data_IF_493875648230
#
_entry.id   IF_493875648230
#
_cell.length_a   1.000
_cell.length_b   1.000
_cell.length_c   1.000
_cell.angle_alpha   90.00
_cell.angle_beta   90.00
_cell.angle_gamma   90.00
#
_symmetry.space_group_name_H-M   'P 1'
#
loop_
_entity.id
_entity.type
_entity.pdbx_description
1 polymer ?
2 non-polymer ?
3 non-polymer ?
4 water ?
#
# COMPACT_ATOMS: atom_id res chain seq x y z
N UNK A 3 -15.54 -9.37 -18.03
CA UNK A 3 -15.20 -7.97 -17.66
C UNK A 3 -16.29 -6.98 -18.03
N UNK A 4 -16.74 -6.21 -17.05
CA UNK A 4 -17.78 -5.21 -17.26
C UNK A 4 -17.25 -3.94 -17.91
N UNK A 5 -16.13 -3.43 -17.44
CA UNK A 5 -15.60 -2.16 -17.95
C UNK A 5 -14.37 -2.23 -18.85
N UNK A 6 -14.15 -1.17 -19.62
CA UNK A 6 -13.00 -1.17 -20.50
C UNK A 6 -11.74 -1.05 -19.64
N UNK A 7 -11.17 -2.19 -19.27
CA UNK A 7 -10.00 -2.12 -18.43
C UNK A 7 -8.71 -2.42 -19.16
N UNK A 8 -7.61 -2.05 -18.53
CA UNK A 8 -6.28 -2.26 -19.08
C UNK A 8 -5.78 -3.68 -18.82
N UNK A 9 -5.96 -4.13 -17.58
CA UNK A 9 -5.49 -5.46 -17.19
C UNK A 9 -6.56 -6.54 -17.47
N UNK A 10 -6.66 -6.94 -18.73
CA UNK A 10 -7.65 -7.92 -19.15
C UNK A 10 -7.29 -9.36 -18.79
N UNK A 11 -6.01 -9.65 -18.76
CA UNK A 11 -5.52 -11.01 -18.49
C UNK A 11 -4.32 -10.85 -17.55
N UNK A 12 -4.34 -11.53 -16.38
CA UNK A 12 -3.22 -11.40 -15.46
C UNK A 12 -1.90 -12.02 -15.97
N UNK A 13 -1.97 -12.89 -16.96
CA UNK A 13 -0.79 -13.54 -17.50
C UNK A 13 -0.15 -12.74 -18.61
N UNK A 14 -0.69 -11.57 -18.90
CA UNK A 14 -0.18 -10.73 -19.97
C UNK A 14 0.63 -9.56 -19.42
N UNK A 15 1.58 -9.09 -20.21
CA UNK A 15 2.37 -7.92 -19.85
C UNK A 15 1.94 -6.72 -20.71
N UNK A 16 1.63 -5.61 -20.04
CA UNK A 16 1.22 -4.39 -20.75
C UNK A 16 2.22 -3.25 -20.61
N UNK A 17 2.87 -2.87 -21.73
CA UNK A 17 3.84 -1.78 -21.72
C UNK A 17 3.17 -0.41 -21.73
N UNK A 18 3.26 0.32 -20.62
CA UNK A 18 2.66 1.65 -20.53
C UNK A 18 3.70 2.75 -20.71
N UNK A 19 3.28 3.87 -21.29
CA UNK A 19 4.16 4.99 -21.54
C UNK A 19 4.17 5.96 -20.35
N UNK A 20 5.35 6.42 -19.94
CA UNK A 20 5.48 7.36 -18.83
C UNK A 20 5.17 8.73 -19.39
N UNK A 21 4.15 9.40 -18.87
CA UNK A 21 3.77 10.71 -19.35
C UNK A 21 3.99 11.85 -18.37
N UNK A 22 4.25 11.55 -17.12
CA UNK A 22 4.47 12.64 -16.17
C UNK A 22 5.21 12.14 -14.94
N UNK A 23 5.85 13.05 -14.22
CA UNK A 23 6.63 12.70 -13.04
C UNK A 23 6.66 13.91 -12.13
N UNK A 24 6.60 13.67 -10.82
CA UNK A 24 6.61 14.75 -9.84
C UNK A 24 7.66 14.45 -8.76
N UNK A 25 8.46 15.45 -8.40
CA UNK A 25 9.44 15.24 -7.33
C UNK A 25 8.76 15.68 -6.02
N UNK A 26 8.38 14.71 -5.19
CA UNK A 26 7.74 15.02 -3.92
C UNK A 26 8.79 15.43 -2.92
N UNK A 27 9.92 14.73 -2.91
CA UNK A 27 11.00 15.07 -2.00
C UNK A 27 12.30 14.54 -2.60
N UNK A 28 13.41 14.76 -1.90
CA UNK A 28 14.67 14.28 -2.43
C UNK A 28 14.56 12.86 -3.01
N UNK A 29 14.03 11.92 -2.22
CA UNK A 29 13.93 10.53 -2.67
C UNK A 29 12.53 9.90 -2.91
N UNK A 30 11.48 10.70 -2.99
CA UNK A 30 10.17 10.13 -3.24
C UNK A 30 9.64 10.77 -4.52
N UNK A 31 8.87 10.01 -5.29
CA UNK A 31 8.37 10.53 -6.58
C UNK A 31 6.95 10.10 -6.85
N UNK A 32 6.37 10.67 -7.91
CA UNK A 32 5.06 10.27 -8.40
C UNK A 32 5.30 10.01 -9.88
N UNK A 33 4.99 8.79 -10.34
CA UNK A 33 5.15 8.41 -11.75
C UNK A 33 3.77 8.18 -12.37
N UNK A 34 3.53 8.80 -13.51
CA UNK A 34 2.23 8.64 -14.18
C UNK A 34 2.41 8.09 -15.57
N UNK A 35 1.73 6.98 -15.84
CA UNK A 35 1.78 6.32 -17.13
C UNK A 35 0.40 6.39 -17.79
N UNK A 36 0.41 6.39 -19.12
CA UNK A 36 -0.82 6.44 -19.93
C UNK A 36 -1.38 5.04 -20.04
N UNK A 37 -2.70 4.92 -20.04
CA UNK A 37 -3.35 3.62 -20.21
C UNK A 37 -3.50 3.51 -21.74
N UNK A 38 -3.99 2.36 -22.25
CA UNK A 38 -4.15 2.18 -23.70
C UNK A 38 -4.91 3.29 -24.45
N UNK A 39 -5.88 3.90 -23.81
CA UNK A 39 -6.61 5.01 -24.43
C UNK A 39 -7.01 5.92 -23.27
N UNK A 40 -7.31 7.20 -23.56
CA UNK A 40 -7.70 8.13 -22.50
C UNK A 40 -8.99 7.69 -21.80
N UNK A 41 -9.78 6.82 -22.45
CA UNK A 41 -11.04 6.34 -21.88
C UNK A 41 -10.95 5.01 -21.09
N UNK A 42 -9.76 4.46 -20.94
CA UNK A 42 -9.60 3.20 -20.23
C UNK A 42 -9.49 3.43 -18.72
N UNK A 43 -9.60 2.35 -17.96
CA UNK A 43 -9.36 2.46 -16.54
C UNK A 43 -8.34 1.33 -16.29
N UNK A 44 -7.67 1.35 -15.15
CA UNK A 44 -6.70 0.31 -14.88
C UNK A 44 -7.36 -1.06 -14.71
N UNK A 45 -8.35 -1.14 -13.82
CA UNK A 45 -9.02 -2.41 -13.57
C UNK A 45 -8.29 -3.15 -12.46
N UNK A 46 -8.12 -2.49 -11.31
CA UNK A 46 -7.46 -3.11 -10.17
C UNK A 46 -8.40 -3.17 -9.00
N UNK A 47 -8.93 -4.36 -8.69
CA UNK A 47 -9.84 -4.54 -7.55
C UNK A 47 -9.15 -4.04 -6.27
N UNK A 48 -9.92 -3.48 -5.34
CA UNK A 48 -9.36 -2.99 -4.09
C UNK A 48 -8.80 -4.14 -3.27
N UNK A 49 -7.58 -3.96 -2.74
CA UNK A 49 -6.91 -4.99 -1.97
C UNK A 49 -5.84 -5.66 -2.84
N UNK A 50 -5.90 -5.45 -4.15
CA UNK A 50 -4.89 -6.04 -5.02
C UNK A 50 -3.85 -5.03 -5.51
N UNK A 51 -2.78 -5.53 -6.09
CA UNK A 51 -1.70 -4.72 -6.58
C UNK A 51 -1.24 -5.19 -7.95
N UNK A 52 -0.31 -4.44 -8.52
CA UNK A 52 0.25 -4.80 -9.81
C UNK A 52 1.74 -5.04 -9.63
N UNK A 53 2.39 -5.54 -10.69
CA UNK A 53 3.83 -5.75 -10.71
C UNK A 53 4.38 -5.05 -11.92
N UNK A 54 5.54 -4.45 -11.74
CA UNK A 54 6.27 -3.83 -12.83
C UNK A 54 7.40 -4.83 -13.09
N UNK A 55 7.86 -4.89 -14.32
CA UNK A 55 8.95 -5.79 -14.63
C UNK A 55 9.72 -5.23 -15.81
N UNK A 56 11.02 -5.48 -15.80
CA UNK A 56 11.89 -5.02 -16.87
C UNK A 56 13.24 -5.65 -16.63
N UNK A 57 14.15 -5.43 -17.57
CA UNK A 57 15.49 -5.97 -17.46
C UNK A 57 16.46 -4.92 -17.01
N UNK A 58 17.10 -5.22 -15.88
CA UNK A 58 18.09 -4.34 -15.27
C UNK A 58 19.40 -5.12 -15.13
N UNK A 59 20.47 -4.55 -15.64
CA UNK A 59 21.80 -5.15 -15.56
C UNK A 59 21.81 -6.64 -15.95
N UNK A 60 21.17 -6.96 -17.07
CA UNK A 60 21.12 -8.33 -17.55
C UNK A 60 20.15 -9.31 -16.88
N UNK A 61 19.40 -8.88 -15.88
CA UNK A 61 18.45 -9.77 -15.22
C UNK A 61 17.00 -9.26 -15.30
N UNK A 62 16.05 -10.15 -15.06
CA UNK A 62 14.65 -9.76 -15.07
C UNK A 62 14.32 -9.33 -13.65
N UNK A 63 13.70 -8.17 -13.52
CA UNK A 63 13.34 -7.65 -12.21
C UNK A 63 11.84 -7.41 -12.15
N UNK A 64 11.23 -7.99 -11.12
CA UNK A 64 9.80 -7.90 -10.88
C UNK A 64 9.56 -7.28 -9.51
N UNK A 65 8.63 -6.34 -9.42
CA UNK A 65 8.32 -5.68 -8.16
C UNK A 65 6.86 -5.27 -8.09
N UNK A 66 6.20 -5.51 -6.93
CA UNK A 66 4.78 -5.17 -6.71
C UNK A 66 4.55 -3.70 -6.30
N UNK A 67 3.49 -3.07 -6.79
CA UNK A 67 3.19 -1.67 -6.44
C UNK A 67 1.70 -1.49 -6.33
N UNK A 68 1.25 -0.66 -5.39
CA UNK A 68 -0.17 -0.36 -5.25
C UNK A 68 -0.35 1.09 -5.63
N UNK A 69 -0.97 1.35 -6.79
CA UNK A 69 -1.19 2.72 -7.27
C UNK A 69 -1.95 3.60 -6.26
N UNK A 70 -1.74 4.91 -6.32
CA UNK A 70 -2.47 5.83 -5.44
C UNK A 70 -3.71 6.30 -6.21
N UNK A 71 -3.71 6.09 -7.53
CA UNK A 71 -4.87 6.45 -8.36
C UNK A 71 -5.86 5.29 -8.20
N UNK A 72 -7.04 5.39 -8.79
CA UNK A 72 -8.01 4.31 -8.62
C UNK A 72 -8.76 4.08 -9.91
N UNK A 73 -9.75 3.18 -9.88
CA UNK A 73 -10.53 2.92 -11.08
C UNK A 73 -11.48 4.05 -11.46
N UNK A 74 -11.51 5.11 -10.66
CA UNK A 74 -12.33 6.27 -11.00
C UNK A 74 -11.54 7.13 -12.01
N UNK A 75 -10.25 6.86 -12.16
CA UNK A 75 -9.42 7.66 -13.05
C UNK A 75 -9.36 7.12 -14.47
N UNK A 76 -9.62 7.99 -15.43
CA UNK A 76 -9.61 7.61 -16.83
C UNK A 76 -8.30 8.01 -17.56
N UNK A 77 -7.70 7.04 -18.25
CA UNK A 77 -6.51 7.34 -19.04
C UNK A 77 -5.12 7.29 -18.45
N UNK A 78 -5.00 7.18 -17.13
CA UNK A 78 -3.69 7.13 -16.50
C UNK A 78 -3.68 6.30 -15.22
N UNK A 79 -2.47 5.96 -14.77
CA UNK A 79 -2.29 5.24 -13.52
C UNK A 79 -1.10 5.93 -12.83
N UNK A 80 -1.27 6.28 -11.54
CA UNK A 80 -0.23 6.95 -10.74
C UNK A 80 0.41 6.05 -9.70
N UNK A 81 1.74 6.06 -9.66
CA UNK A 81 2.46 5.30 -8.65
C UNK A 81 3.27 6.30 -7.83
N UNK A 82 3.33 6.09 -6.52
CA UNK A 82 4.12 6.95 -5.62
C UNK A 82 5.21 6.00 -5.14
N UNK A 83 6.46 6.34 -5.45
CA UNK A 83 7.60 5.48 -5.16
C UNK A 83 8.74 6.10 -4.41
N UNK A 84 9.36 5.30 -3.54
CA UNK A 84 10.51 5.72 -2.76
C UNK A 84 11.72 5.25 -3.56
N UNK A 85 12.64 6.17 -3.87
CA UNK A 85 13.83 5.80 -4.62
C UNK A 85 14.99 5.47 -3.68
N UNK A 86 15.55 4.28 -3.83
CA UNK A 86 16.68 3.81 -3.01
C UNK A 86 17.94 4.06 -3.81
N UNK A 87 18.56 5.22 -3.59
CA UNK A 87 19.78 5.60 -4.32
C UNK A 87 21.03 4.81 -3.95
N UNK A 88 21.81 4.47 -4.97
CA UNK A 88 23.06 3.73 -4.73
C UNK A 88 24.06 4.61 -3.96
N UNK A 89 25.11 3.98 -3.46
CA UNK A 89 26.17 4.65 -2.69
C UNK A 89 25.60 5.65 -1.70
N UNK A 90 24.63 5.23 -0.91
CA UNK A 90 24.00 6.10 0.08
C UNK A 90 23.96 5.42 1.43
N UNK A 91 23.43 4.20 1.45
CA UNK A 91 23.37 3.43 2.68
C UNK A 91 24.61 2.53 2.69
N UNK A 92 25.39 2.58 3.78
CA UNK A 92 26.59 1.75 3.88
C UNK A 92 26.34 0.26 3.68
N UNK A 93 25.17 -0.20 4.05
CA UNK A 93 24.87 -1.61 3.92
C UNK A 93 24.40 -2.07 2.54
N UNK A 94 23.92 -1.14 1.72
CA UNK A 94 23.41 -1.49 0.41
C UNK A 94 23.99 -0.60 -0.70
N UNK A 95 25.31 -0.54 -0.80
CA UNK A 95 25.99 0.28 -1.82
C UNK A 95 25.33 0.36 -3.21
N UNK A 96 24.68 -0.72 -3.65
CA UNK A 96 24.06 -0.71 -4.98
C UNK A 96 22.72 -0.01 -5.11
N UNK A 97 22.06 0.24 -4.00
CA UNK A 97 20.77 0.92 -4.06
C UNK A 97 19.64 -0.01 -4.47
N UNK A 98 18.50 0.56 -4.81
CA UNK A 98 17.37 -0.26 -5.25
C UNK A 98 17.41 -0.40 -6.76
N UNK A 99 16.99 -1.55 -7.28
CA UNK A 99 16.98 -1.78 -8.72
C UNK A 99 15.79 -1.17 -9.47
N UNK A 100 14.57 -1.61 -9.15
CA UNK A 100 13.40 -1.09 -9.81
C UNK A 100 13.21 0.37 -9.46
N UNK A 101 13.45 0.77 -8.22
CA UNK A 101 13.25 2.18 -7.92
C UNK A 101 14.22 3.09 -8.68
N UNK A 102 15.47 2.69 -8.83
CA UNK A 102 16.40 3.55 -9.59
C UNK A 102 16.13 3.52 -11.09
N UNK A 103 15.67 2.38 -11.60
CA UNK A 103 15.33 2.26 -13.01
C UNK A 103 14.18 3.23 -13.29
N UNK A 104 13.24 3.32 -12.36
CA UNK A 104 12.12 4.23 -12.54
C UNK A 104 12.62 5.66 -12.59
N UNK A 105 13.50 6.01 -11.65
CA UNK A 105 14.05 7.34 -11.56
C UNK A 105 14.85 7.76 -12.79
N UNK A 106 15.37 6.78 -13.53
CA UNK A 106 16.19 7.02 -14.71
C UNK A 106 15.43 7.01 -16.04
N UNK A 107 14.14 6.71 -16.00
CA UNK A 107 13.35 6.68 -17.24
C UNK A 107 13.11 8.09 -17.78
N UNK A 108 12.98 8.16 -19.10
CA UNK A 108 12.67 9.43 -19.75
C UNK A 108 11.20 9.42 -20.07
N UNK A 109 10.57 10.58 -20.04
CA UNK A 109 9.18 10.65 -20.40
C UNK A 109 9.05 10.07 -21.79
N UNK A 110 8.03 9.24 -22.00
CA UNK A 110 7.89 8.60 -23.30
C UNK A 110 8.40 7.16 -23.25
N UNK A 111 9.29 6.84 -22.33
CA UNK A 111 9.77 5.45 -22.25
C UNK A 111 8.60 4.59 -21.74
N UNK A 112 8.69 3.28 -21.92
CA UNK A 112 7.64 2.41 -21.45
C UNK A 112 8.17 1.39 -20.45
N UNK A 113 7.29 0.80 -19.67
CA UNK A 113 7.66 -0.26 -18.76
C UNK A 113 6.46 -1.20 -18.63
N UNK A 114 6.71 -2.48 -18.42
CA UNK A 114 5.63 -3.46 -18.32
C UNK A 114 4.86 -3.56 -16.99
N UNK A 115 3.54 -3.60 -17.13
CA UNK A 115 2.58 -3.71 -16.03
C UNK A 115 1.87 -5.05 -16.16
N UNK A 116 1.50 -5.63 -15.02
CA UNK A 116 0.76 -6.88 -14.96
C UNK A 116 -0.11 -6.91 -13.69
N UNK A 117 -1.22 -7.64 -13.75
CA UNK A 117 -2.10 -7.74 -12.59
C UNK A 117 -3.48 -8.17 -13.03
N UNK A 118 -4.45 -8.15 -12.10
CA UNK A 118 -4.20 -7.73 -10.72
C UNK A 118 -3.75 -8.96 -9.96
N UNK A 119 -3.12 -8.75 -8.81
CA UNK A 119 -2.64 -9.86 -8.00
C UNK A 119 -2.78 -9.60 -6.52
N UNK A 120 -3.06 -10.66 -5.77
CA UNK A 120 -3.22 -10.55 -4.34
C UNK A 120 -4.34 -11.45 -3.88
N UNK A 121 -4.12 -12.11 -2.74
CA UNK A 121 -5.08 -13.02 -2.16
C UNK A 121 -6.29 -12.35 -1.52
N UNK A 122 -6.22 -11.04 -1.27
CA UNK A 122 -7.31 -10.29 -0.65
C UNK A 122 -7.97 -9.23 -1.53
N UNK A 123 -9.30 -9.27 -1.55
CA UNK A 123 -10.11 -8.31 -2.29
C UNK A 123 -11.18 -7.76 -1.37
N UNK A 124 -11.25 -6.43 -1.27
CA UNK A 124 -12.28 -5.80 -0.44
C UNK A 124 -13.49 -5.57 -1.36
N UNK A 125 -14.65 -6.08 -0.96
CA UNK A 125 -15.87 -5.92 -1.77
C UNK A 125 -16.76 -4.79 -1.30
N UNK A 126 -16.25 -3.96 -0.40
CA UNK A 126 -17.03 -2.84 0.10
C UNK A 126 -18.00 -3.20 1.20
N UNK A 127 -18.43 -2.20 1.93
CA UNK A 127 -19.39 -2.35 3.02
C UNK A 127 -18.94 -3.38 4.07
N UNK A 128 -17.66 -3.35 4.40
CA UNK A 128 -17.10 -4.25 5.39
C UNK A 128 -16.81 -5.69 4.94
N UNK A 129 -17.13 -6.03 3.68
CA UNK A 129 -16.90 -7.38 3.19
C UNK A 129 -15.54 -7.68 2.56
N UNK A 130 -14.85 -8.68 3.10
CA UNK A 130 -13.55 -9.07 2.58
C UNK A 130 -13.52 -10.50 2.03
N UNK A 131 -13.20 -10.63 0.74
CA UNK A 131 -13.06 -11.92 0.05
C UNK A 131 -11.59 -12.33 0.13
N UNK A 132 -11.29 -13.40 0.84
CA UNK A 132 -9.90 -13.85 1.04
C UNK A 132 -9.62 -15.29 0.57
N UNK A 133 -8.48 -15.48 -0.09
CA UNK A 133 -8.07 -16.80 -0.56
C UNK A 133 -6.95 -17.28 0.38
N UNK A 134 -7.11 -18.49 0.93
CA UNK A 134 -6.11 -19.07 1.83
C UNK A 134 -4.79 -19.12 1.08
N UNK A 135 -4.88 -19.46 -0.21
CA UNK A 135 -3.74 -19.51 -1.12
C UNK A 135 -4.27 -19.32 -2.55
N UNK A 136 -3.38 -19.22 -3.54
CA UNK A 136 -3.82 -18.99 -4.92
C UNK A 136 -4.71 -20.05 -5.55
N UNK A 137 -4.61 -21.29 -5.09
CA UNK A 137 -5.40 -22.37 -5.68
C UNK A 137 -6.75 -22.61 -5.00
N UNK A 138 -7.15 -21.71 -4.10
CA UNK A 138 -8.44 -21.86 -3.41
C UNK A 138 -9.39 -20.72 -3.80
N UNK A 139 -10.68 -20.94 -3.56
CA UNK A 139 -11.65 -19.88 -3.85
C UNK A 139 -11.67 -18.98 -2.63
N UNK A 140 -12.13 -17.74 -2.79
CA UNK A 140 -12.14 -16.89 -1.60
C UNK A 140 -13.27 -17.15 -0.60
N UNK A 141 -12.94 -16.98 0.69
CA UNK A 141 -13.90 -17.13 1.77
C UNK A 141 -14.25 -15.68 2.13
N UNK A 142 -15.54 -15.35 2.16
CA UNK A 142 -15.97 -13.98 2.45
C UNK A 142 -16.28 -13.79 3.92
N UNK A 143 -15.95 -12.62 4.45
CA UNK A 143 -16.22 -12.29 5.85
C UNK A 143 -16.58 -10.82 5.97
N UNK A 144 -17.43 -10.47 6.92
CA UNK A 144 -17.81 -9.08 7.12
C UNK A 144 -17.31 -8.58 8.48
N UNK A 145 -16.60 -7.44 8.48
CA UNK A 145 -16.08 -6.85 9.71
C UNK A 145 -16.58 -5.43 9.90
N UNK A 146 -16.29 -4.86 11.07
CA UNK A 146 -16.74 -3.50 11.34
C UNK A 146 -15.56 -2.58 11.51
N UNK A 147 -14.40 -3.17 11.78
CA UNK A 147 -13.18 -2.40 12.01
C UNK A 147 -12.00 -3.06 11.34
N UNK A 148 -11.16 -2.23 10.75
CA UNK A 148 -9.99 -2.74 10.08
C UNK A 148 -8.78 -2.04 10.68
N UNK A 149 -7.94 -2.79 11.40
CA UNK A 149 -6.72 -2.24 11.98
C UNK A 149 -5.70 -2.30 10.86
N UNK A 150 -4.76 -1.36 10.80
CA UNK A 150 -3.78 -1.37 9.71
C UNK A 150 -2.39 -0.98 10.19
N UNK A 151 -1.41 -1.85 9.94
CA UNK A 151 -0.04 -1.52 10.36
C UNK A 151 0.85 -1.39 9.12
N UNK A 152 1.42 -0.20 8.94
CA UNK A 152 2.26 0.01 7.78
C UNK A 152 3.62 0.55 8.16
N UNK A 153 4.63 0.05 7.48
CA UNK A 153 5.99 0.53 7.68
C UNK A 153 6.50 0.95 6.31
N UNK A 154 7.12 2.12 6.21
CA UNK A 154 7.67 2.54 4.94
C UNK A 154 6.67 2.52 3.79
N UNK A 155 7.05 2.00 2.63
CA UNK A 155 6.12 2.00 1.49
C UNK A 155 4.92 1.04 1.65
N UNK A 156 4.89 0.26 2.74
CA UNK A 156 3.77 -0.63 2.95
C UNK A 156 2.46 0.15 3.11
N UNK A 157 2.57 1.48 3.11
CA UNK A 157 1.41 2.36 3.28
C UNK A 157 0.46 2.46 2.09
N UNK A 158 0.96 2.31 0.86
CA UNK A 158 0.06 2.44 -0.29
C UNK A 158 -1.06 1.40 -0.31
N UNK A 159 -0.77 0.15 0.10
CA UNK A 159 -1.85 -0.86 0.11
C UNK A 159 -2.92 -0.46 1.15
N UNK A 160 -2.52 0.30 2.16
CA UNK A 160 -3.49 0.72 3.17
C UNK A 160 -4.29 1.90 2.71
N UNK A 161 -3.63 2.80 1.99
CA UNK A 161 -4.28 4.00 1.47
C UNK A 161 -5.35 3.65 0.44
N UNK A 162 -5.07 2.63 -0.36
CA UNK A 162 -6.02 2.21 -1.38
C UNK A 162 -7.29 1.72 -0.65
N UNK A 163 -7.11 0.93 0.41
CA UNK A 163 -8.27 0.40 1.13
C UNK A 163 -9.03 1.55 1.81
N UNK A 164 -8.28 2.40 2.52
CA UNK A 164 -8.85 3.54 3.24
C UNK A 164 -9.69 4.45 2.35
N UNK A 165 -9.20 4.80 1.16
CA UNK A 165 -9.95 5.65 0.24
C UNK A 165 -11.20 4.98 -0.29
N UNK A 166 -11.15 3.68 -0.51
CA UNK A 166 -12.31 2.92 -1.00
C UNK A 166 -13.40 3.00 0.05
N UNK A 167 -13.04 2.76 1.31
CA UNK A 167 -14.00 2.84 2.40
C UNK A 167 -14.62 4.26 2.51
N UNK A 168 -13.78 5.29 2.61
CA UNK A 168 -14.28 6.65 2.77
C UNK A 168 -15.10 7.23 1.60
N UNK A 169 -14.82 6.84 0.36
CA UNK A 169 -15.56 7.36 -0.80
C UNK A 169 -17.02 6.90 -0.81
N UNK A 170 -17.31 5.80 -0.13
CA UNK A 170 -18.65 5.27 -0.05
C UNK A 170 -19.32 5.84 1.22
N UNK A 171 -20.19 6.86 1.05
CA UNK A 171 -20.87 7.48 2.18
C UNK A 171 -21.69 6.49 2.97
N UNK A 172 -21.99 5.35 2.35
CA UNK A 172 -22.77 4.35 3.03
C UNK A 172 -21.95 3.20 3.63
N UNK A 173 -20.63 3.30 3.52
CA UNK A 173 -19.78 2.28 4.10
C UNK A 173 -19.45 2.72 5.54
N UNK A 174 -19.91 1.95 6.53
CA UNK A 174 -19.70 2.31 7.95
C UNK A 174 -18.48 1.74 8.64
N UNK A 175 -17.62 1.12 7.85
CA UNK A 175 -16.39 0.55 8.35
C UNK A 175 -15.43 1.61 8.91
N UNK A 176 -14.84 1.32 10.07
CA UNK A 176 -13.88 2.25 10.67
C UNK A 176 -12.46 1.66 10.52
N UNK A 177 -11.55 2.46 9.95
CA UNK A 177 -10.15 2.08 9.73
C UNK A 177 -9.21 2.70 10.76
N UNK A 178 -8.32 1.89 11.32
CA UNK A 178 -7.35 2.39 12.29
C UNK A 178 -5.98 2.15 11.71
N UNK A 179 -5.23 3.22 11.49
CA UNK A 179 -3.88 3.10 10.91
C UNK A 179 -2.80 3.42 11.94
N UNK A 180 -1.77 2.58 12.01
CA UNK A 180 -0.61 2.78 12.88
C UNK A 180 0.49 2.78 11.80
N UNK A 181 1.06 3.95 11.49
CA UNK A 181 2.03 4.11 10.40
C UNK A 181 3.46 4.30 10.96
N UNK A 182 4.37 3.38 10.63
CA UNK A 182 5.75 3.42 11.18
C UNK A 182 6.84 3.74 10.19
N UNK A 183 7.74 4.65 10.58
CA UNK A 183 8.85 5.06 9.72
C UNK A 183 10.15 5.38 10.44
N UNK A 184 11.23 5.45 9.67
CA UNK A 184 12.54 5.73 10.24
C UNK A 184 12.61 7.07 10.89
N UNK A 185 12.11 8.10 10.21
CA UNK A 185 12.13 9.46 10.72
C UNK A 185 10.96 10.22 10.14
N UNK A 186 10.69 11.41 10.67
CA UNK A 186 9.58 12.23 10.19
C UNK A 186 9.63 12.53 8.67
N UNK A 187 10.82 12.79 8.12
CA UNK A 187 10.93 13.08 6.70
C UNK A 187 10.52 11.88 5.84
N UNK A 188 10.59 10.69 6.43
CA UNK A 188 10.25 9.45 5.75
C UNK A 188 8.76 9.07 5.82
N UNK A 189 7.92 9.92 6.40
CA UNK A 189 6.49 9.59 6.46
C UNK A 189 5.86 9.87 5.08
N UNK A 190 5.81 8.82 4.26
CA UNK A 190 5.27 8.90 2.91
C UNK A 190 3.77 9.19 2.86
N UNK A 191 3.41 10.14 2.01
CA UNK A 191 2.03 10.54 1.80
C UNK A 191 1.32 11.14 3.03
N UNK A 192 2.07 11.81 3.91
CA UNK A 192 1.47 12.41 5.11
C UNK A 192 0.36 13.42 4.78
N UNK A 193 0.54 14.25 3.73
CA UNK A 193 -0.50 15.21 3.39
C UNK A 193 -1.83 14.55 3.05
N UNK A 194 -1.80 13.52 2.20
CA UNK A 194 -3.00 12.80 1.79
C UNK A 194 -3.69 12.08 2.97
N UNK A 195 -2.91 11.44 3.82
CA UNK A 195 -3.47 10.76 4.99
C UNK A 195 -4.10 11.79 5.95
N UNK A 196 -3.48 12.95 6.13
CA UNK A 196 -4.02 13.93 7.05
C UNK A 196 -5.24 14.66 6.52
N UNK A 197 -5.30 14.82 5.21
CA UNK A 197 -6.46 15.44 4.57
C UNK A 197 -7.64 14.51 4.87
N UNK A 198 -7.42 13.20 4.70
CA UNK A 198 -8.48 12.22 4.97
C UNK A 198 -8.89 12.18 6.45
N UNK A 199 -7.94 12.37 7.35
CA UNK A 199 -8.27 12.37 8.77
C UNK A 199 -9.16 13.58 9.02
N UNK A 200 -8.88 14.66 8.31
CA UNK A 200 -9.65 15.89 8.46
C UNK A 200 -11.10 15.79 8.10
N UNK A 201 -11.36 15.16 6.97
CA UNK A 201 -12.70 15.01 6.42
C UNK A 201 -13.52 13.82 6.93
N UNK A 202 -12.88 12.78 7.47
CA UNK A 202 -13.61 11.60 7.90
C UNK A 202 -13.13 11.01 9.22
N UNK A 203 -13.04 11.86 10.24
CA UNK A 203 -12.57 11.42 11.54
C UNK A 203 -13.30 10.22 12.12
N UNK A 204 -14.62 10.17 11.96
CA UNK A 204 -15.41 9.05 12.50
C UNK A 204 -15.10 7.69 11.88
N UNK A 205 -14.63 7.67 10.64
CA UNK A 205 -14.30 6.38 10.03
C UNK A 205 -12.80 6.16 9.78
N UNK A 206 -11.95 7.07 10.27
CA UNK A 206 -10.51 6.92 10.06
C UNK A 206 -9.66 7.43 11.22
N UNK A 207 -9.00 6.52 11.93
CA UNK A 207 -8.12 6.85 13.05
C UNK A 207 -6.68 6.74 12.56
N UNK A 208 -5.86 7.70 12.95
CA UNK A 208 -4.48 7.76 12.48
C UNK A 208 -3.43 8.00 13.54
N UNK A 209 -2.41 7.16 13.54
CA UNK A 209 -1.33 7.31 14.51
C UNK A 209 0.01 6.95 13.90
N UNK A 210 1.06 7.66 14.33
CA UNK A 210 2.40 7.43 13.77
C UNK A 210 3.42 7.02 14.83
N UNK A 211 4.48 6.37 14.38
CA UNK A 211 5.62 6.08 15.24
C UNK A 211 6.85 6.19 14.34
N UNK A 212 7.92 6.77 14.87
CA UNK A 212 9.17 6.94 14.13
C UNK A 212 10.37 6.43 14.95
N UNK A 213 11.39 5.91 14.26
CA UNK A 213 12.57 5.41 14.96
C UNK A 213 13.29 6.56 15.66
N UNK A 214 13.62 7.61 14.90
CA UNK A 214 14.27 8.80 15.46
C UNK A 214 13.20 9.88 15.54
N UNK A 215 12.89 10.35 16.74
CA UNK A 215 11.86 11.37 16.93
C UNK A 215 12.42 12.78 17.08
N UNK A 216 11.89 13.74 16.32
CA UNK A 216 12.37 15.14 16.41
C UNK A 216 11.96 15.67 17.79
N UNK A 217 12.42 16.85 18.17
CA UNK A 217 12.06 17.38 19.50
C UNK A 217 10.57 17.71 19.63
N UNK A 218 9.98 18.25 18.58
CA UNK A 218 8.56 18.56 18.58
C UNK A 218 7.89 17.37 17.89
N UNK A 219 7.39 16.46 18.72
CA UNK A 219 6.75 15.26 18.21
C UNK A 219 5.64 14.88 19.18
N UNK A 220 4.44 14.74 18.63
CA UNK A 220 3.25 14.42 19.40
C UNK A 220 2.87 12.97 19.30
N UNK A 221 3.68 12.18 18.61
CA UNK A 221 3.30 10.79 18.46
C UNK A 221 4.24 9.81 19.15
N UNK A 222 4.29 8.56 18.69
CA UNK A 222 5.13 7.55 19.32
C UNK A 222 6.55 7.46 18.75
N UNK A 223 7.44 6.83 19.51
CA UNK A 223 8.82 6.60 19.09
C UNK A 223 9.13 5.11 19.29
N UNK A 224 9.78 4.50 18.28
CA UNK A 224 10.14 3.10 18.39
C UNK A 224 9.38 2.17 17.48
N UNK A 225 9.86 0.93 17.39
CA UNK A 225 9.20 -0.08 16.58
C UNK A 225 7.80 -0.31 17.14
N UNK A 226 6.91 -0.82 16.29
CA UNK A 226 5.55 -1.14 16.71
C UNK A 226 5.66 -2.10 17.91
N UNK A 227 4.85 -1.89 18.94
CA UNK A 227 4.90 -2.78 20.11
C UNK A 227 3.53 -3.11 20.68
N UNK A 228 3.51 -3.82 21.80
CA UNK A 228 2.24 -4.21 22.40
C UNK A 228 1.36 -3.00 22.72
N UNK A 229 1.93 -2.04 23.45
CA UNK A 229 1.20 -0.83 23.83
C UNK A 229 0.56 -0.10 22.62
N UNK A 230 1.33 0.09 21.56
CA UNK A 230 0.78 0.77 20.37
C UNK A 230 -0.39 0.01 19.75
N UNK A 231 -0.30 -1.30 19.76
CA UNK A 231 -1.35 -2.14 19.20
C UNK A 231 -2.64 -1.92 19.97
N UNK A 232 -2.54 -2.03 21.31
CA UNK A 232 -3.67 -1.84 22.21
C UNK A 232 -4.25 -0.44 22.08
N UNK A 233 -3.39 0.57 22.04
CA UNK A 233 -3.87 1.94 21.96
C UNK A 233 -4.32 2.46 20.59
N UNK A 234 -3.85 1.87 19.49
CA UNK A 234 -4.25 2.48 18.23
C UNK A 234 -4.88 1.61 17.18
N UNK A 235 -5.04 0.34 17.50
CA UNK A 235 -5.71 -0.58 16.59
C UNK A 235 -7.00 -1.06 17.30
N UNK A 236 -8.03 -1.44 16.53
CA UNK A 236 -9.25 -1.90 17.18
C UNK A 236 -9.00 -3.15 18.03
N UNK A 237 -9.84 -3.39 19.05
CA UNK A 237 -9.65 -4.57 19.91
C UNK A 237 -10.04 -5.89 19.20
N UNK A 238 -9.45 -7.01 19.64
CA UNK A 238 -9.74 -8.33 19.03
C UNK A 238 -11.21 -8.74 19.01
N UNK A 239 -11.58 -9.44 17.94
CA UNK A 239 -12.94 -9.90 17.77
C UNK A 239 -13.22 -10.24 16.32
N UNK A 240 -14.28 -11.02 16.13
CA UNK A 240 -14.70 -11.45 14.80
C UNK A 240 -14.95 -10.23 13.92
N UNK A 241 -15.41 -9.15 14.54
CA UNK A 241 -15.71 -7.93 13.81
C UNK A 241 -14.44 -7.16 13.42
N UNK A 242 -13.29 -7.65 13.84
CA UNK A 242 -12.03 -6.97 13.54
C UNK A 242 -11.04 -7.76 12.68
N UNK A 243 -10.48 -7.08 11.68
CA UNK A 243 -9.49 -7.65 10.78
C UNK A 243 -8.30 -6.71 10.80
N UNK A 244 -7.10 -7.29 10.91
CA UNK A 244 -5.87 -6.53 10.92
C UNK A 244 -5.13 -6.71 9.59
N UNK A 245 -4.72 -5.60 9.00
CA UNK A 245 -4.00 -5.62 7.72
C UNK A 245 -2.55 -5.21 7.98
N UNK A 246 -1.60 -5.81 7.27
CA UNK A 246 -0.19 -5.48 7.45
C UNK A 246 0.62 -5.41 6.16
N UNK A 247 1.60 -4.50 6.12
CA UNK A 247 2.48 -4.40 4.97
C UNK A 247 3.67 -3.57 5.35
N UNK A 248 4.85 -4.18 5.28
CA UNK A 248 6.07 -3.50 5.66
C UNK A 248 7.27 -4.45 5.56
N UNK A 249 8.47 -4.01 5.96
CA UNK A 249 9.65 -4.86 5.90
C UNK A 249 9.48 -6.16 6.71
N UNK A 250 9.94 -7.29 6.16
CA UNK A 250 9.87 -8.62 6.77
C UNK A 250 10.19 -8.64 8.25
N UNK A 251 11.30 -7.98 8.65
CA UNK A 251 11.68 -7.95 10.06
C UNK A 251 10.61 -7.25 10.92
N UNK A 252 9.85 -6.33 10.33
CA UNK A 252 8.78 -5.62 11.06
C UNK A 252 7.59 -6.55 11.31
N UNK A 253 7.17 -7.27 10.27
CA UNK A 253 6.04 -8.19 10.40
C UNK A 253 6.38 -9.38 11.30
N UNK A 254 7.57 -9.92 11.13
CA UNK A 254 7.97 -11.10 11.88
C UNK A 254 8.26 -10.88 13.34
N UNK A 255 8.99 -9.81 13.67
CA UNK A 255 9.38 -9.55 15.05
C UNK A 255 8.57 -8.52 15.85
N UNK A 256 8.09 -7.46 15.19
CA UNK A 256 7.35 -6.41 15.88
C UNK A 256 5.83 -6.51 15.84
N UNK A 257 5.29 -7.13 14.80
CA UNK A 257 3.85 -7.22 14.69
C UNK A 257 3.22 -8.52 15.21
N UNK A 258 3.57 -9.66 14.63
CA UNK A 258 2.97 -10.94 15.01
C UNK A 258 3.01 -11.29 16.50
N UNK A 259 4.20 -11.37 17.10
CA UNK A 259 4.26 -11.72 18.53
C UNK A 259 3.42 -10.80 19.41
N UNK A 260 3.43 -9.51 19.11
CA UNK A 260 2.65 -8.54 19.88
C UNK A 260 1.15 -8.63 19.55
N UNK A 261 0.81 -8.88 18.30
CA UNK A 261 -0.62 -9.01 17.94
C UNK A 261 -1.13 -10.27 18.65
N UNK A 262 -0.27 -11.28 18.72
CA UNK A 262 -0.61 -12.53 19.39
C UNK A 262 -0.83 -12.25 20.88
N UNK A 263 0.11 -11.55 21.50
CA UNK A 263 -0.02 -11.20 22.91
C UNK A 263 -1.30 -10.45 23.21
N UNK A 264 -1.64 -9.49 22.34
CA UNK A 264 -2.86 -8.72 22.52
C UNK A 264 -4.12 -9.55 22.27
N UNK A 265 -4.00 -10.65 21.55
CA UNK A 265 -5.19 -11.45 21.26
C UNK A 265 -5.75 -11.42 19.83
N UNK A 266 -5.00 -10.89 18.86
CA UNK A 266 -5.47 -10.91 17.47
C UNK A 266 -4.92 -12.19 16.88
N UNK A 267 -5.78 -13.20 16.66
CA UNK A 267 -5.37 -14.49 16.11
C UNK A 267 -4.90 -14.40 14.65
N UNK A 268 -4.08 -15.36 14.23
CA UNK A 268 -3.56 -15.32 12.87
C UNK A 268 -4.64 -15.34 11.78
N UNK A 269 -5.76 -16.02 12.03
CA UNK A 269 -6.81 -16.06 11.03
C UNK A 269 -7.49 -14.69 10.84
N UNK A 270 -7.09 -13.70 11.62
CA UNK A 270 -7.66 -12.36 11.46
C UNK A 270 -6.54 -11.38 11.14
N UNK A 271 -5.40 -11.92 10.72
CA UNK A 271 -4.28 -11.06 10.36
C UNK A 271 -3.91 -11.42 8.92
N UNK A 272 -3.85 -10.41 8.07
CA UNK A 272 -3.45 -10.63 6.68
C UNK A 272 -2.24 -9.77 6.35
N UNK A 273 -1.28 -10.35 5.66
CA UNK A 273 -0.08 -9.60 5.32
C UNK A 273 0.01 -9.40 3.83
N UNK A 274 -0.04 -8.15 3.37
CA UNK A 274 0.04 -7.85 1.92
C UNK A 274 1.39 -8.29 1.35
X LIG B 1 15.71 -3.95 -4.35
X LIG B 1 14.53 -4.84 -4.13
X LIG B 1 16.73 -3.87 -5.22
X LIG B 1 15.87 -3.78 -2.88
X LIG B 1 16.88 -3.08 -2.13
X LIG B 1 16.94 -3.73 -0.67
X LIG B 1 18.06 -3.05 0.04
X LIG B 1 15.82 -3.47 0.40
X LIG B 1 15.84 -4.45 1.43
X LIG B 1 16.15 -2.03 0.94
X LIG B 1 15.75 -1.96 2.28
X LIG B 1 17.65 -1.93 0.88
X LIG B 1 18.26 -0.71 0.29
X LIG B 1 18.90 -0.62 -0.96
X LIG B 1 19.27 0.63 -1.08
X LIG B 1 18.97 1.40 -0.10
X LIG B 1 19.17 2.84 0.18
X LIG B 1 19.72 3.70 -0.63
X LIG B 1 18.70 3.29 1.39
X LIG B 1 18.09 2.41 2.28
X LIG B 1 17.86 1.07 2.10
X LIG B 1 18.31 0.57 0.87
X LIG B 1 6.91 0.46 -3.10
X LIG B 1 6.78 1.73 -3.51
X LIG B 1 7.69 2.49 -3.65
X LIG B 1 5.46 2.23 -3.75
X LIG B 1 4.34 1.43 -3.66
X LIG B 1 3.31 1.99 -3.94
X LIG B 1 4.48 0.01 -3.30
X LIG B 1 3.44 -0.91 -3.19
X LIG B 1 3.64 -2.21 -2.76
X LIG B 1 2.55 -3.13 -2.61
X LIG B 1 2.74 -4.43 -2.10
X LIG B 1 1.55 -5.35 -1.97
X LIG B 1 4.07 -4.88 -1.70
X LIG B 1 4.45 -6.23 -1.12
X LIG B 1 5.15 -4.01 -1.87
X LIG B 1 4.96 -2.68 -2.39
X LIG B 1 6.02 -1.70 -2.55
X LIG B 1 5.86 -0.41 -2.97
X LIG B 1 7.34 -2.28 -2.21
X LIG B 1 8.41 -2.07 -3.29
X LIG B 1 8.03 -2.81 -4.47
X LIG B 1 9.80 -2.56 -2.98
X LIG B 1 10.27 -2.37 -1.65
X LIG B 1 10.60 -1.61 -3.88
X LIG B 1 10.34 -1.10 -5.18
X LIG B 1 11.96 -2.22 -3.76
X LIG B 1 12.67 -2.36 -5.12
X LIG B 1 13.97 -2.00 -5.65
X LIG B 1 13.97 -2.88 -6.90
X LIG B 1 14.03 -0.60 -5.85
X LIG B 1 14.97 -2.51 -4.66
X LIG C 1 11.82 1.34 6.25
X LIG C 1 13.06 0.54 6.37
X LIG C 1 12.07 2.77 5.92
X LIG C 1 11.04 1.38 7.60
X LIG C 1 10.65 0.14 8.13
X LIG C 1 9.91 0.42 9.37
X LIG C 1 9.55 -0.91 9.86
X LIG C 1 10.74 1.06 10.47
X LIG C 1 10.52 2.49 10.60
X LIG C 1 10.37 0.22 11.69
X LIG C 1 9.26 0.82 12.39
X LIG C 1 10.01 -1.16 11.12
X LIG C 1 11.18 -2.03 11.08
X LIG C 1 12.21 -2.10 10.16
X LIG C 1 13.14 -3.01 10.46
X LIG C 1 12.66 -3.55 11.64
X LIG C 1 13.17 -4.57 12.51
X LIG C 1 14.30 -5.24 12.31
X LIG C 1 12.45 -4.87 13.62
X LIG C 1 11.26 -4.20 13.86
X LIG C 1 10.73 -3.24 13.12
X LIG C 1 11.46 -2.97 12.03
X LIG C 1 10.84 0.56 5.24
X LIG C 1 11.03 0.43 3.65
X LIG C 1 12.21 -0.44 3.24
X LIG C 1 11.13 1.82 3.10
X LIG C 1 9.65 -0.34 3.27
X LIG C 1 9.57 -1.79 3.51
X LIG C 1 8.20 -2.40 3.06
X LIG C 1 8.87 -3.71 3.01
X LIG C 1 7.84 -2.20 1.59
X LIG C 1 6.64 -1.49 1.25
X LIG C 1 7.66 -3.60 1.02
X LIG C 1 6.45 -4.22 1.56
X LIG C 1 8.91 -4.14 1.62
X LIG C 1 9.02 -5.58 1.48
X LIG C 1 8.31 -6.48 2.31
X LIG C 1 8.47 -7.91 2.09
X LIG C 1 7.70 -8.80 3.01
X LIG C 1 7.84 -10.01 2.79
X LIG C 1 6.89 -8.35 3.99
X LIG C 1 9.38 -8.39 1.00
X LIG C 1 10.02 -7.44 0.25
X LIG C 1 9.86 -6.13 0.47
#
# INVERSE_FOLDING_TARGET
MHHHHMITLENPDIKYPLRLIDKEILSHDTRRFRFALPSPQHILGLPIGQHIYLSTRIDGNLVIRPYTPVSSDDDKGFVDLVVKVYFKETHPKFPAGGKMSQYLENMNIGDTIEFRGPNGLLVYQGKGKFAIRADKKSNPVVRTVKSVGMIAGGTGITPMLQVIRAVLKDPNDHTVCYLLFANQSEKDILLRPELEELRNEHSSRFKLWYTVDKAPDAWDYSQGFVNEEMIRDHLPPPGEETLILMCGPPPMIQFACLPNLERVGHPKERCFTF
FAD PA O1A O2A O5B C5B C4B O4B C3B O3B C2B O2B C1B N9A C8A N7A C5A C6A N6A N1A C2A N3A C4A N1 C2 O2 N3 C4 O4 C4X N5 C5X C6 C7 C7M C8 C8M C9 C9A N10 C10 C1' C2' O2' C3' O3' C4' O4' C5' O5' P O1P O2P O3P
NAD PA O1A O2A O5B C5B C4B O4B C3B O3B C2B O2B C1B N9A C8A N7A C5A C6A N6A N1A C2A N3A C4A O3 PN O1N O2N O5D C5D C4D O4D C3D O3D C2D O2D C1D N1N C2N C3N C7N O7N N7N C4N C5N C6N
#
